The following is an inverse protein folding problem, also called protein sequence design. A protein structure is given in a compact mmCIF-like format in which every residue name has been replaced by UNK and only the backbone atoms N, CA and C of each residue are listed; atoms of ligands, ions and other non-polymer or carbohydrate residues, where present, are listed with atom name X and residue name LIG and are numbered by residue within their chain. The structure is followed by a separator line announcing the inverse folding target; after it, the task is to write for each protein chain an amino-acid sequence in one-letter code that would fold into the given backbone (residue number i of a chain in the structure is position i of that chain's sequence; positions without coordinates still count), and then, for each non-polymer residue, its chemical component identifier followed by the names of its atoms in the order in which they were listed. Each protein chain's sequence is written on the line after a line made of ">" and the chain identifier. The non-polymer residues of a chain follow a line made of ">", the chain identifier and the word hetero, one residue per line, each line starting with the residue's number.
data_IF_961351123083
#
_entry.id   IF_961351123083
#
_cell.length_a   1.000
_cell.length_b   1.000
_cell.length_c   1.000
_cell.angle_alpha   90.00
_cell.angle_beta   90.00
_cell.angle_gamma   90.00
#
_symmetry.space_group_name_H-M   'P 1'
#
loop_
_entity.id
_entity.type
_entity.pdbx_description
1 polymer ?
#
# COMPACT_ATOMS: atom_id res chain seq x y z
N UNK A 1 10.01 -8.57 30.95
CA UNK A 1 9.97 -7.30 30.58
C UNK A 1 8.27 -7.11 30.22
N UNK A 2 7.17 -6.28 30.25
CA UNK A 2 5.90 -5.87 29.75
C UNK A 2 6.30 -5.30 28.72
N UNK A 3 5.78 -5.80 27.72
CA UNK A 3 5.75 -5.24 26.75
C UNK A 3 4.60 -3.87 26.38
N UNK A 4 4.10 -2.95 25.94
CA UNK A 4 3.86 -1.86 25.31
C UNK A 4 2.63 -2.76 24.66
N UNK A 5 0.86 -2.18 25.26
CA UNK A 5 0.25 -2.93 24.75
C UNK A 5 -0.17 -2.60 22.98
N UNK A 6 0.75 -2.80 22.04
CA UNK A 6 0.15 -2.10 21.19
C UNK A 6 -1.84 -2.61 20.25
N UNK A 7 -1.98 -0.90 19.51
CA UNK A 7 -3.40 -1.66 19.24
C UNK A 7 -3.30 -1.25 17.63
N UNK A 8 -3.65 -2.10 16.52
CA UNK A 8 -3.72 -1.60 15.86
C UNK A 8 -4.99 -1.53 15.20
N UNK A 9 -5.72 -0.69 14.87
CA UNK A 9 -6.81 0.13 14.27
C UNK A 9 -7.48 0.06 12.75
N UNK A 10 -8.13 -0.94 12.32
CA UNK A 10 -8.36 -1.10 10.91
C UNK A 10 -9.63 -1.27 10.26
N UNK A 11 -10.38 -1.06 9.25
CA UNK A 11 -11.36 -1.82 8.65
C UNK A 11 -11.48 -3.12 8.79
N UNK A 12 -12.85 -3.49 8.76
CA UNK A 12 -12.66 -5.19 8.78
C UNK A 12 -12.81 -5.44 7.28
N UNK A 13 -11.84 -5.31 6.78
CA UNK A 13 -10.94 -5.48 5.45
C UNK A 13 -9.70 -5.77 6.29
N UNK A 14 -8.64 -6.45 5.09
CA UNK A 14 -7.21 -6.73 4.82
C UNK A 14 -6.67 -4.92 5.14
N UNK A 15 -7.15 -4.31 3.92
CA UNK A 15 -6.98 -2.86 2.97
C UNK A 15 -5.21 -2.58 3.48
N UNK A 16 -4.71 -1.46 3.73
CA UNK A 16 -3.02 -1.20 3.90
C UNK A 16 -2.66 -1.69 5.27
N UNK A 17 -3.66 -1.93 7.01
CA UNK A 17 -3.15 -2.48 7.72
C UNK A 17 -2.69 -3.80 7.56
N UNK A 18 -3.05 -4.97 6.50
CA UNK A 18 -2.84 -5.79 6.02
C UNK A 18 -0.88 -6.19 6.88
N UNK A 19 0.35 -4.99 6.02
CA UNK A 19 0.96 -5.29 5.77
C UNK A 19 1.95 -4.87 7.54
N UNK A 20 0.57 -3.94 8.19
CA UNK A 20 1.48 -3.48 9.73
C UNK A 20 0.95 -4.95 10.81
N UNK A 21 -0.34 -5.56 10.31
CA UNK A 21 -0.32 -7.15 10.63
C UNK A 21 0.76 -8.22 10.58
N UNK A 22 1.29 -8.17 9.36
CA UNK A 22 2.14 -8.81 9.06
C UNK A 22 3.63 -9.12 10.01
N UNK A 23 4.16 -7.15 10.44
CA UNK A 23 4.98 -6.68 10.93
C UNK A 23 4.88 -7.16 12.35
N UNK A 24 3.52 -7.36 13.19
CA UNK A 24 3.58 -7.28 14.24
C UNK A 24 3.69 -9.06 14.65
N UNK A 25 2.90 -9.92 13.51
CA UNK A 25 3.38 -11.35 13.46
C UNK A 25 4.53 -11.90 13.47
N UNK A 26 5.50 -11.03 12.37
CA UNK A 26 6.25 -11.61 12.19
C UNK A 26 7.88 -11.23 13.39
N UNK A 27 7.45 -10.07 13.92
CA UNK A 27 8.54 -9.78 15.05
C UNK A 27 7.92 -10.47 16.20
N UNK A 28 6.84 -11.06 16.50
CA UNK A 28 6.37 -12.02 17.42
C UNK A 28 6.22 -11.02 18.65
N UNK A 29 5.46 -9.65 17.87
CA UNK A 29 4.86 -9.00 19.19
C UNK A 29 3.46 -9.10 19.59
N UNK A 30 2.98 -9.14 20.51
CA UNK A 30 1.64 -9.03 20.94
C UNK A 30 1.06 -7.50 20.30
N UNK A 31 -0.41 -7.53 20.06
CA UNK A 31 -1.23 -6.61 19.62
C UNK A 31 -2.43 -6.69 19.52
N UNK A 32 -3.37 -5.67 19.65
CA UNK A 32 -4.44 -6.10 19.83
C UNK A 32 -5.35 -5.35 18.43
N UNK A 33 -5.79 -6.29 17.50
CA UNK A 33 -6.49 -5.91 16.07
C UNK A 33 -7.91 -5.52 16.54
N UNK A 34 -7.74 -3.85 16.70
CA UNK A 34 -9.57 -3.25 16.63
C UNK A 34 -10.09 -2.97 15.14
N UNK A 35 -10.90 -4.02 15.47
CA UNK A 35 -12.11 -3.41 14.01
C UNK A 35 -12.77 -2.01 13.90
N UNK A 36 -12.91 -1.34 13.53
CA UNK A 36 -13.76 -0.27 12.83
C UNK A 36 -14.21 0.15 11.53
N UNK A 37 -15.47 0.81 11.57
CA UNK A 37 -16.15 1.23 10.46
C UNK A 37 -15.55 2.43 9.98
N UNK A 38 -16.21 2.81 9.05
CA UNK A 38 -15.44 3.91 8.18
C UNK A 38 -15.79 5.39 8.94
N UNK A 39 -16.57 5.53 9.79
CA UNK A 39 -17.15 6.58 10.70
C UNK A 39 -16.38 7.19 12.14
N UNK A 40 -15.05 5.35 12.14
CA UNK A 40 -15.00 5.46 13.88
C UNK A 40 -13.36 4.92 13.33
N UNK A 41 -12.37 5.75 11.96
CA UNK A 41 -11.34 5.13 11.08
C UNK A 41 -9.90 6.27 12.84
N UNK A 42 -8.94 5.40 13.15
CA UNK A 42 -7.69 6.28 13.26
C UNK A 42 -7.03 6.35 12.06
N UNK A 43 -5.93 7.59 12.26
CA UNK A 43 -5.65 8.03 10.95
C UNK A 43 -4.04 7.25 10.90
N UNK A 44 -3.72 8.54 9.37
CA UNK A 44 -1.91 7.89 8.99
C UNK A 44 -0.92 8.09 9.79
N UNK A 45 -1.48 8.59 11.28
CA UNK A 45 -0.42 8.89 12.04
C UNK A 45 -0.09 7.38 12.30
N UNK A 46 -0.57 6.44 12.76
CA UNK A 46 -0.16 5.17 13.13
C UNK A 46 -0.04 4.09 12.41
N UNK A 47 0.43 4.34 10.89
CA UNK A 47 1.24 3.76 9.89
C UNK A 47 3.14 4.15 9.80
N UNK A 48 2.71 5.67 10.20
CA UNK A 48 3.88 6.72 9.98
C UNK A 48 4.34 6.23 11.68
N UNK A 49 3.99 6.24 12.75
CA UNK A 49 4.54 5.96 14.09
C UNK A 49 5.22 4.65 14.07
N UNK A 50 4.41 3.84 13.56
CA UNK A 50 5.33 1.94 13.22
C UNK A 50 6.28 2.27 12.53
N UNK A 51 6.35 3.01 11.29
CA UNK A 51 7.14 2.93 10.25
C UNK A 51 8.27 3.60 10.55
N UNK A 52 8.36 4.84 11.61
CA UNK A 52 9.62 5.42 12.22
C UNK A 52 10.34 4.55 13.14
N UNK A 53 9.57 3.64 14.16
CA UNK A 53 9.73 2.43 14.77
C UNK A 53 10.64 1.51 14.53
N UNK A 54 10.47 1.10 13.29
CA UNK A 54 11.21 0.05 12.70
C UNK A 54 12.05 0.50 11.65
N UNK A 55 12.47 1.54 11.30
CA UNK A 55 12.90 2.26 10.21
C UNK A 55 12.51 1.65 8.83
N UNK A 56 11.76 1.91 8.62
CA UNK A 56 10.81 1.94 7.39
C UNK A 56 10.24 3.35 6.95
N UNK A 57 10.86 4.19 7.51
CA UNK A 57 10.01 5.66 7.05
C UNK A 57 11.18 6.32 6.75
N UNK A 58 12.21 5.56 5.83
CA UNK A 58 13.45 6.35 5.28
C UNK A 58 14.99 6.50 6.43
N UNK A 59 16.02 6.73 5.83
CA UNK A 59 17.57 7.03 7.04
C UNK A 59 17.49 8.30 7.02
N UNK A 60 16.96 9.42 6.09
CA UNK A 60 17.26 10.78 5.79
C UNK A 60 15.74 11.39 6.00
N UNK A 61 16.09 12.41 6.76
CA UNK A 61 14.78 13.62 6.43
C UNK A 61 14.45 13.69 5.20
N UNK A 62 15.14 13.61 3.67
CA UNK A 62 14.52 13.52 2.75
C UNK A 62 13.69 12.34 2.06
N UNK A 63 14.32 11.47 2.42
CA UNK A 63 13.91 10.35 2.38
C UNK A 63 12.37 9.53 3.11
N UNK A 64 12.22 10.35 4.42
CA UNK A 64 11.32 10.66 5.05
C UNK A 64 10.51 11.27 4.38
N UNK A 65 10.27 12.15 3.79
CA UNK A 65 9.89 13.28 2.98
C UNK A 65 9.00 12.67 1.66
N UNK A 66 10.30 12.29 0.85
CA UNK A 66 10.04 11.45 -0.35
C UNK A 66 9.14 10.12 -0.09
N UNK A 67 9.11 9.68 1.18
CA UNK A 67 8.11 8.13 2.09
C UNK A 67 6.43 8.76 2.42
N UNK A 68 6.88 10.20 2.73
CA UNK A 68 5.38 10.20 3.59
C UNK A 68 5.07 11.31 2.09
N UNK A 69 5.53 11.41 1.18
CA UNK A 69 4.40 12.59 -0.14
C UNK A 69 4.42 10.89 -1.07
N UNK A 70 4.94 10.05 -1.24
CA UNK A 70 4.43 8.77 -2.01
C UNK A 70 3.39 8.26 -1.53
N UNK A 71 3.34 8.17 0.22
CA UNK A 71 2.05 7.95 1.21
C UNK A 71 0.93 8.91 0.91
N UNK A 72 1.37 9.90 0.85
CA UNK A 72 0.02 10.78 0.64
C UNK A 72 -0.34 11.31 -1.02
N UNK A 73 0.25 10.99 -1.86
CA UNK A 73 0.07 10.55 -2.97
C UNK A 73 -1.09 9.14 -3.08
N UNK A 74 -0.95 8.52 -2.34
CA UNK A 74 -1.76 7.43 -2.51
C UNK A 74 -3.44 7.71 -2.09
N UNK A 75 -3.14 8.70 -1.15
CA UNK A 75 -4.67 9.58 -0.91
C UNK A 75 -4.92 9.91 -1.84
N UNK A 76 -4.58 10.74 -2.77
CA UNK A 76 -5.07 11.28 -4.23
C UNK A 76 -5.56 10.10 -4.89
N UNK A 77 -4.58 9.28 -5.54
CA UNK A 77 -4.78 8.09 -6.20
C UNK A 77 -6.77 7.98 -5.57
N UNK A 78 -6.84 7.40 -3.83
CA UNK A 78 -8.23 7.08 -3.37
C UNK A 78 -8.81 7.92 -3.63
N UNK A 79 -8.49 9.34 -3.29
CA UNK A 79 -9.96 9.99 -3.58
C UNK A 79 -10.39 10.30 -5.08
N UNK A 80 -9.25 9.86 -5.97
CA UNK A 80 -9.56 9.54 -7.64
C UNK A 80 -10.81 8.91 -7.31
N UNK A 81 -10.54 7.46 -7.13
CA UNK A 81 -11.88 6.42 -6.87
C UNK A 81 -12.90 6.49 -5.98
N UNK A 82 -12.89 8.02 -5.29
CA UNK A 82 -14.29 8.11 -4.47
C UNK A 82 -15.49 8.02 -5.68
N UNK A 83 -15.53 8.95 -6.40
CA UNK A 83 -16.27 8.77 -7.59
C UNK A 83 -17.39 7.40 -8.18
N UNK A 84 -16.36 6.67 -7.88
CA UNK A 84 -16.66 5.45 -8.03
C UNK A 84 -17.07 4.42 -7.15
N UNK A 85 -16.87 4.71 -5.97
CA UNK A 85 -17.16 4.08 -4.39
C UNK A 85 -18.70 4.67 -4.27
N UNK A 86 -18.86 5.79 -4.66
CA UNK A 86 -20.23 6.20 -4.21
C UNK A 86 -21.65 6.64 -5.34
N UNK A 87 -21.05 6.11 -6.45
CA UNK A 87 -22.18 6.09 -7.45
C UNK A 87 -22.88 5.13 -7.46
N UNK A 88 -24.33 5.24 -7.48
CA UNK A 88 -25.24 4.11 -7.22
C UNK A 88 -25.91 3.52 -8.45
N UNK A 89 -25.78 4.63 -9.44
CA UNK A 89 -26.40 3.61 -11.02
C UNK A 89 -25.25 2.90 -11.32
N UNK A 90 -25.41 1.62 -11.57
CA UNK A 90 -24.68 0.08 -11.75
C UNK A 90 -24.43 0.51 -13.05
N UNK A 91 -24.54 1.03 -14.21
CA UNK A 91 -23.98 1.47 -15.34
C UNK A 91 -23.19 2.24 -15.33
N UNK A 92 -23.27 3.29 -15.34
CA UNK A 92 -22.98 4.46 -14.69
C UNK A 92 -21.27 4.16 -13.96
N UNK A 93 -21.59 3.74 -13.25
CA UNK A 93 -20.44 2.90 -12.16
C UNK A 93 -19.43 1.96 -13.04
N UNK A 94 -20.15 1.13 -13.45
CA UNK A 94 -18.89 0.53 -14.43
C UNK A 94 -18.49 0.92 -15.44
N UNK A 95 -19.14 1.71 -16.31
CA UNK A 95 -18.44 3.29 -17.22
C UNK A 95 -17.32 3.67 -16.54
N UNK A 96 -17.32 4.44 -15.20
CA UNK A 96 -16.49 5.21 -14.70
C UNK A 96 -15.41 4.48 -14.49
N UNK A 97 -15.59 3.06 -13.90
CA UNK A 97 -14.74 2.00 -13.49
C UNK A 97 -13.32 2.04 -14.69
N UNK A 98 -14.37 1.57 -15.90
CA UNK A 98 -13.61 1.29 -17.17
C UNK A 98 -12.80 1.95 -17.43
N UNK A 99 -13.45 3.43 -17.59
CA UNK A 99 -12.79 4.56 -18.14
C UNK A 99 -11.22 5.09 -16.96
N UNK A 100 -11.95 5.12 -15.60
CA UNK A 100 -10.53 5.38 -14.56
C UNK A 100 -9.45 4.32 -14.71
N UNK A 101 -9.90 3.14 -14.93
CA UNK A 101 -8.83 1.82 -15.31
C UNK A 101 -8.00 1.46 -16.19
N UNK A 102 -8.66 2.19 -17.53
CA UNK A 102 -7.79 2.55 -18.42
C UNK A 102 -7.09 3.58 -18.58
N UNK A 103 -7.45 5.00 -18.09
CA UNK A 103 -6.75 5.93 -18.32
C UNK A 103 -6.55 6.53 -17.34
N UNK A 104 -7.07 7.05 -16.27
CA UNK A 104 -7.03 7.67 -14.97
C UNK A 104 -5.83 7.29 -14.27
N UNK A 105 -5.94 5.98 -13.61
CA UNK A 105 -5.26 4.85 -13.33
C UNK A 105 -3.19 5.12 -13.93
N UNK A 106 -3.39 5.62 -14.74
CA UNK A 106 -2.05 5.11 -15.87
C UNK A 106 -1.44 6.35 -15.81
N UNK A 107 -1.90 7.10 -15.65
CA UNK A 107 -1.14 8.71 -14.89
C UNK A 107 -0.48 8.61 -13.84
N UNK A 108 -0.93 7.97 -12.74
CA UNK A 108 -0.52 7.82 -11.16
C UNK A 108 -0.07 6.63 -11.69
N UNK A 109 0.37 5.88 -11.88
CA UNK A 109 1.42 5.24 -12.19
C UNK A 109 2.49 5.20 -12.95
N UNK A 110 1.98 6.13 -13.64
CA UNK A 110 3.52 6.87 -14.95
C UNK A 110 4.47 7.61 -13.71
N UNK A 111 3.44 8.54 -12.52
CA UNK A 111 4.48 9.11 -11.60
C UNK A 111 4.60 8.06 -10.50
N UNK A 112 4.52 7.17 -10.13
CA UNK A 112 5.29 5.82 -9.24
C UNK A 112 6.08 5.17 -10.15
N UNK A 113 5.91 5.27 -11.14
CA UNK A 113 7.51 4.37 -11.93
C UNK A 113 8.37 5.45 -11.89
N UNK A 114 8.35 6.81 -12.33
CA UNK A 114 9.55 7.80 -12.41
C UNK A 114 9.89 7.95 -10.77
N UNK A 115 9.39 8.05 -10.09
CA UNK A 115 9.72 7.63 -8.38
C UNK A 115 10.59 6.91 -8.16
N UNK A 116 10.20 5.97 -8.23
CA UNK A 116 10.46 4.10 -8.51
C UNK A 116 12.15 4.51 -9.31
N UNK A 117 12.23 4.76 -10.15
CA UNK A 117 13.17 4.37 -11.26
C UNK A 117 14.55 5.81 -10.96
N UNK A 118 13.89 7.17 -10.56
CA UNK A 118 14.89 8.17 -10.55
C UNK A 118 15.30 8.33 -8.89
N UNK A 119 14.39 8.38 -7.89
CA UNK A 119 14.65 8.22 -6.40
C UNK A 119 15.14 6.83 -6.24
N UNK A 120 14.65 5.96 -6.65
CA UNK A 120 14.72 4.55 -5.88
C UNK A 120 15.58 3.64 -6.33
N UNK A 121 16.36 4.01 -8.13
CA UNK A 121 17.36 3.12 -8.79
C UNK A 121 16.46 2.44 -9.15
N UNK A 122 15.28 2.28 -9.66
CA UNK A 122 14.17 0.97 -10.66
C UNK A 122 14.47 -0.09 -9.08
N UNK A 123 14.57 -0.44 -7.99
CA UNK A 123 14.75 -1.09 -7.19
C UNK A 123 13.59 -0.93 -5.90
N UNK A 124 13.48 -0.14 -5.22
CA UNK A 124 12.83 0.42 -3.70
C UNK A 124 12.76 2.10 -3.57
N UNK A 125 11.54 2.77 -3.27
CA UNK A 125 11.04 3.82 -2.88
C UNK A 125 12.18 4.47 -2.17
N UNK A 126 13.28 4.32 -1.58
CA UNK A 126 14.39 4.54 -0.75
C UNK A 126 15.83 3.85 -1.04
N UNK A 127 16.86 4.89 -1.62
CA UNK A 127 18.06 4.54 -1.07
C UNK A 127 18.63 3.25 -0.64
N UNK A 128 18.13 3.64 0.83
CA UNK A 128 18.22 3.39 2.17
C UNK A 128 18.07 2.02 2.38
N UNK A 129 16.74 1.28 1.47
CA UNK A 129 16.22 0.15 1.56
C UNK A 129 15.36 0.45 1.48
N UNK A 130 13.86 -0.46 2.28
CA UNK A 130 12.64 -0.77 2.20
C UNK A 130 12.04 -0.42 3.51
N UNK A 131 10.81 0.58 2.94
CA UNK A 131 10.15 1.47 3.59
C UNK A 131 8.81 0.81 3.10
N UNK A 132 7.93 1.64 3.80
CA UNK A 132 6.17 2.06 3.98
C UNK A 132 5.82 2.00 2.39
N UNK A 133 6.37 2.81 1.70
CA UNK A 133 6.04 3.77 -0.02
C UNK A 133 6.06 2.20 -0.42
N UNK A 134 7.32 1.23 -0.20
CA UNK A 134 7.20 -0.01 -1.25
C UNK A 134 6.19 -0.73 -1.09
N UNK A 135 5.45 -1.32 0.21
CA UNK A 135 4.23 -1.93 0.49
C UNK A 135 3.14 -1.24 -0.42
N UNK A 136 2.78 0.03 0.15
CA UNK A 136 1.80 1.22 -0.02
C UNK A 136 1.84 0.44 -1.98
N UNK A 137 2.94 0.69 -2.90
CA UNK A 137 3.25 0.95 -4.20
C UNK A 137 2.97 -0.62 -4.53
N UNK A 138 3.17 -1.71 -4.07
CA UNK A 138 3.31 -3.31 -4.20
C UNK A 138 1.86 -3.53 -3.84
N UNK A 139 1.38 -3.18 -2.96
CA UNK A 139 -0.54 -3.60 -2.54
C UNK A 139 -1.07 -2.96 -3.95
N UNK A 140 -0.87 -1.40 -4.33
CA UNK A 140 -1.45 -1.05 -5.36
C UNK A 140 -1.45 -1.98 -6.32
N UNK A 141 0.19 -2.01 -7.13
CA UNK A 141 -0.08 -2.80 -8.42
C UNK A 141 -0.27 -3.83 -8.19
N UNK A 142 -0.32 -4.84 -7.00
CA UNK A 142 -1.03 -6.31 -7.01
C UNK A 142 -2.72 -6.01 -7.40
N UNK A 143 -3.21 -5.09 -6.68
CA UNK A 143 -4.68 -4.89 -6.98
C UNK A 143 -5.28 -4.63 -8.51
N UNK A 144 -4.01 -3.66 -8.96
CA UNK A 144 -4.20 -4.02 -10.15
C UNK A 144 -4.43 -4.84 -11.39
N UNK A 145 -3.23 -5.70 -10.75
CA UNK A 145 -2.52 -6.86 -11.54
C UNK A 145 -3.83 -7.92 -11.53
N UNK A 146 -4.16 -7.82 -10.62
CA UNK A 146 -5.75 -9.22 -10.22
C UNK A 146 -7.31 -8.21 -10.93
N UNK A 147 -6.88 -7.05 -10.65
CA UNK A 147 -8.28 -6.45 -11.22
C UNK A 147 -8.46 -6.11 -12.56
N UNK A 148 -7.31 -5.16 -12.75
CA UNK A 148 -7.42 -4.35 -14.22
C UNK A 148 -6.06 -4.98 -15.08
N UNK A 149 -5.94 -6.15 -15.42
CA UNK A 149 -4.49 -6.37 -15.70
C UNK A 149 -4.01 -5.40 -16.95
N UNK A 150 -4.50 -5.02 -17.74
CA UNK A 150 -4.38 -3.98 -18.83
C UNK A 150 -3.73 -2.75 -18.23
N UNK A 151 -3.73 -2.44 -17.04
CA UNK A 151 -3.63 -1.09 -16.27
C UNK A 151 -1.83 -1.23 -15.85
N UNK A 152 -1.50 -2.37 -16.08
CA UNK A 152 0.15 -2.45 -15.66
C UNK A 152 1.32 -3.55 -16.69
N UNK A 153 0.00 -3.74 -17.93
CA UNK A 153 0.75 -4.70 -18.68
C UNK A 153 2.45 -4.79 -19.35
N UNK A 154 2.41 -2.84 -19.60
CA UNK A 154 3.66 -2.39 -19.81
C UNK A 154 4.67 -1.84 -18.86
N UNK A 155 4.15 -1.94 -17.81
CA UNK A 155 5.21 -1.49 -16.15
C UNK A 155 6.01 -2.55 -15.48
N UNK A 156 6.84 -3.30 -16.52
CA UNK A 156 7.72 -4.21 -16.00
C UNK A 156 8.75 -3.66 -14.88
N UNK A 157 8.72 -2.55 -14.60
CA UNK A 157 9.67 -1.85 -13.46
C UNK A 157 9.25 -1.90 -11.96
N UNK A 158 7.46 -1.95 -12.31
CA UNK A 158 6.59 -1.77 -10.97
C UNK A 158 5.95 -3.34 -10.97
N UNK A 159 6.01 -3.99 -11.89
CA UNK A 159 6.25 -5.62 -11.66
C UNK A 159 7.44 -6.26 -10.95
N UNK A 160 8.82 -6.25 -11.54
CA UNK A 160 9.68 -6.21 -10.67
C UNK A 160 9.77 -5.89 -9.27
N UNK A 161 9.52 -4.45 -8.77
CA UNK A 161 9.21 -3.84 -7.80
C UNK A 161 8.12 -5.00 -7.07
N UNK A 162 6.79 -5.42 -7.57
CA UNK A 162 6.14 -5.99 -6.79
C UNK A 162 6.81 -7.07 -6.15
N UNK A 163 7.33 -7.95 -7.39
CA UNK A 163 8.20 -9.46 -7.06
C UNK A 163 8.84 -9.05 -5.79
N UNK A 164 9.92 -8.06 -6.44
CA UNK A 164 10.17 -7.82 -5.19
C UNK A 164 9.83 -8.20 -3.40
N UNK A 165 9.12 -7.14 -3.45
CA UNK A 165 8.37 -6.81 -1.88
C UNK A 165 7.99 -8.20 -1.68
N UNK A 166 7.35 -8.85 -2.77
CA UNK A 166 6.67 -10.21 -2.18
C UNK A 166 7.71 -11.39 -1.46
N UNK A 167 9.13 -11.35 -2.25
CA UNK A 167 10.06 -12.26 -1.68
C UNK A 167 10.58 -11.39 -0.64
N UNK A 168 10.75 -10.38 -0.11
CA UNK A 168 10.66 -10.10 1.15
C UNK A 168 10.64 -11.15 2.08
N UNK A 169 11.53 -11.34 3.23
CA UNK A 169 11.08 -12.16 4.39
C UNK A 169 10.34 -11.95 5.28
N UNK A 170 9.22 -12.62 5.64
CA UNK A 170 7.94 -12.16 6.50
C UNK A 170 7.18 -11.98 5.54
N UNK A 171 7.29 -11.45 4.38
CA UNK A 171 6.07 -10.96 3.07
C UNK A 171 6.31 -11.90 2.67
N UNK A 172 6.81 -12.99 2.53
CA UNK A 172 6.65 -14.20 1.61
C UNK A 172 6.12 -15.35 2.14
N UNK A 173 6.27 -15.85 3.16
CA UNK A 173 5.62 -16.74 4.40
C UNK A 173 4.49 -16.01 4.57
N UNK A 174 3.82 -14.95 4.73
CA UNK A 174 3.08 -14.43 4.62
C UNK A 174 1.79 -14.25 3.35
N UNK A 175 1.98 -13.52 2.58
CA UNK A 175 1.51 -14.02 1.10
C UNK A 175 1.08 -15.35 0.92
N UNK A 176 1.72 -16.66 1.22
CA UNK A 176 2.13 -17.90 0.75
C UNK A 176 0.82 -18.64 2.33
N UNK A 177 -0.11 -17.67 3.06
CA UNK A 177 -0.66 -18.51 4.37
C UNK A 177 -2.11 -17.21 3.93
N UNK A 178 -1.82 -16.29 3.79
CA UNK A 178 -3.11 -15.50 3.86
C UNK A 178 -4.36 -15.73 3.39
N UNK A 179 -5.61 -15.50 3.58
CA UNK A 179 -6.57 -15.79 3.43
C UNK A 179 -6.91 -15.32 1.88
N UNK A 180 -7.45 -15.90 0.98
CA UNK A 180 -7.95 -15.45 -0.15
C UNK A 180 -9.20 -14.56 0.10
N UNK A 181 -9.29 -13.44 -0.61
CA UNK A 181 -10.63 -12.39 -0.33
C UNK A 181 -10.16 -12.00 -1.43
N UNK A 182 -11.35 -11.47 -2.28
CA UNK A 182 -12.04 -11.09 -3.59
C UNK A 182 -11.62 -9.65 -3.97
N UNK A 183 -11.24 -9.31 -2.79
CA UNK A 183 -11.17 -7.52 -2.61
C UNK A 183 -9.63 -7.51 -1.96
#
# INVERSE_FOLDING_TARGET
>A
MSHPVYKLTYFDVRGAAETTRFVFVYANVPFEDVRVSPENWPSAAFTRLVAKKYNLAGTTDEEQAHVDAIGDYFKDIWMAMSKLYYEQDPVKKETIREEYFKTGIVEHLDVLESHLNEYGKGKLYAPSGVTVADFIVAGLVYSLQVQFPTSVENRQSLKDHLERVNNLPGVKEWVAKRPQTEH
#
